data_IF_665577458523
#
_entry.id   IF_665577458523
#
_cell.length_a   1.000
_cell.length_b   1.000
_cell.length_c   1.000
_cell.angle_alpha   90.00
_cell.angle_beta   90.00
_cell.angle_gamma   90.00
#
_symmetry.space_group_name_H-M   'P 1'
#
loop_
_entity.id
_entity.type
_entity.pdbx_description
1 polymer ?
#
# COMPACT_ATOMS: atom_id res chain seq x y z
N UNK A 1 18.16 9.87 -60.27
CA UNK A 1 17.35 8.85 -59.69
C UNK A 1 17.97 8.35 -58.30
N UNK A 2 17.96 8.65 -57.22
CA UNK A 2 18.24 8.16 -56.06
C UNK A 2 17.71 7.10 -55.40
N UNK A 3 18.88 6.24 -55.26
CA UNK A 3 18.88 4.70 -54.63
C UNK A 3 18.68 5.25 -53.44
N UNK A 4 17.27 4.47 -52.69
CA UNK A 4 16.91 4.48 -51.48
C UNK A 4 17.80 3.64 -50.52
N UNK A 5 18.43 3.85 -49.48
CA UNK A 5 19.23 3.74 -48.74
C UNK A 5 18.22 3.02 -47.82
N UNK A 6 18.77 1.79 -48.15
CA UNK A 6 18.17 0.61 -46.95
C UNK A 6 18.90 1.04 -45.47
N UNK A 7 17.54 1.06 -45.19
CA UNK A 7 17.95 1.52 -43.75
C UNK A 7 18.28 -0.17 -43.21
N UNK A 8 19.28 0.39 -43.19
CA UNK A 8 19.87 -0.99 -41.78
C UNK A 8 19.28 -1.47 -40.85
N UNK A 9 18.81 -2.28 -40.99
CA UNK A 9 18.31 -3.37 -39.61
C UNK A 9 19.51 -3.65 -39.23
N UNK A 10 19.76 -2.89 -37.85
CA UNK A 10 20.73 -3.19 -36.76
C UNK A 10 20.44 -4.41 -35.73
N UNK A 11 21.17 -5.28 -36.36
CA UNK A 11 20.99 -6.73 -35.20
C UNK A 11 20.99 -7.04 -34.51
N UNK A 12 21.45 -5.70 -33.29
CA UNK A 12 21.85 -5.68 -32.31
C UNK A 12 21.37 -4.29 -31.46
N UNK A 13 19.65 -3.93 -31.91
CA UNK A 13 19.30 -3.58 -31.10
C UNK A 13 18.38 -4.37 -30.28
N UNK A 14 19.03 -4.90 -28.98
CA UNK A 14 18.52 -5.85 -27.86
C UNK A 14 17.47 -4.61 -27.38
N UNK A 15 16.15 -5.16 -27.26
CA UNK A 15 15.47 -3.94 -26.36
C UNK A 15 15.89 -4.50 -24.77
N UNK A 16 15.35 -3.45 -24.46
CA UNK A 16 15.52 -3.40 -22.98
C UNK A 16 15.21 -4.25 -21.73
N UNK A 17 14.11 -5.21 -22.35
CA UNK A 17 13.89 -6.17 -21.34
C UNK A 17 14.42 -7.67 -22.29
N UNK A 18 15.27 -7.77 -23.37
CA UNK A 18 16.26 -8.91 -23.43
C UNK A 18 17.57 -8.58 -23.53
N UNK A 19 17.76 -7.07 -22.64
CA UNK A 19 19.16 -6.63 -22.20
C UNK A 19 19.19 -7.21 -20.70
N UNK A 20 17.90 -6.57 -20.21
CA UNK A 20 17.76 -7.58 -18.65
C UNK A 20 17.60 -8.88 -18.59
N UNK A 21 17.24 -9.68 -18.86
CA UNK A 21 17.30 -10.92 -19.28
C UNK A 21 18.44 -11.92 -19.36
N UNK A 22 19.06 -11.22 -20.31
CA UNK A 22 20.55 -11.73 -20.28
C UNK A 22 21.78 -11.22 -18.95
N UNK A 23 21.00 -10.27 -18.44
CA UNK A 23 22.36 -9.97 -17.08
C UNK A 23 21.51 -10.52 -16.20
N UNK A 24 20.26 -11.03 -15.99
CA UNK A 24 19.56 -12.13 -14.87
C UNK A 24 19.80 -13.55 -14.99
N UNK A 25 20.07 -13.89 -16.31
CA UNK A 25 20.26 -15.17 -16.27
C UNK A 25 21.73 -15.71 -16.11
N UNK A 26 22.44 -14.94 -15.73
CA UNK A 26 23.64 -15.13 -15.21
C UNK A 26 24.06 -15.43 -13.70
N UNK A 27 22.86 -14.72 -13.32
CA UNK A 27 23.12 -14.18 -11.50
C UNK A 27 22.83 -15.79 -10.94
N UNK A 28 23.76 -16.05 -9.55
CA UNK A 28 23.13 -17.19 -8.91
C UNK A 28 21.77 -16.88 -8.12
N UNK A 29 21.02 -17.42 -7.40
CA UNK A 29 19.79 -17.57 -6.81
C UNK A 29 20.12 -16.31 -5.79
N UNK A 30 21.14 -16.66 -4.98
CA UNK A 30 21.39 -15.90 -3.92
C UNK A 30 21.67 -13.79 -4.47
N UNK A 31 22.04 -13.83 -5.41
CA UNK A 31 22.71 -12.40 -6.51
C UNK A 31 20.83 -12.20 -6.84
N UNK A 32 19.92 -12.98 -7.13
CA UNK A 32 19.00 -12.57 -7.89
C UNK A 32 17.95 -12.01 -6.15
N UNK A 33 18.10 -13.04 -4.96
CA UNK A 33 17.50 -12.68 -4.12
C UNK A 33 17.82 -11.02 -2.91
N UNK A 34 19.25 -11.13 -3.91
CA UNK A 34 20.04 -9.64 -3.33
C UNK A 34 19.16 -8.43 -4.31
N UNK A 35 19.45 -8.63 -6.10
CA UNK A 35 18.50 -7.63 -6.39
C UNK A 35 17.50 -7.12 -5.90
N UNK A 36 16.62 -8.46 -6.00
CA UNK A 36 15.31 -8.11 -5.61
C UNK A 36 15.25 -6.80 -4.37
N UNK A 37 15.81 -7.14 -3.16
CA UNK A 37 16.08 -6.08 -2.22
C UNK A 37 16.06 -5.19 -2.41
N UNK A 38 17.13 -5.03 -3.74
CA UNK A 38 18.13 -3.78 -3.94
C UNK A 38 17.20 -2.79 -4.90
N UNK A 39 16.77 -3.96 -5.56
CA UNK A 39 15.36 -3.24 -6.32
C UNK A 39 14.05 -2.74 -5.64
N UNK A 40 13.39 -3.71 -4.47
CA UNK A 40 12.74 -2.98 -3.57
C UNK A 40 12.91 -1.65 -2.93
N UNK A 41 14.82 -1.75 -2.37
CA UNK A 41 15.22 -0.26 -1.71
C UNK A 41 15.33 0.72 -2.66
N UNK A 42 15.38 0.51 -3.73
CA UNK A 42 15.45 2.05 -5.09
C UNK A 42 14.11 2.45 -4.91
N UNK A 43 12.90 1.70 -5.22
CA UNK A 43 11.76 1.84 -5.48
C UNK A 43 11.27 2.61 -4.47
N UNK A 44 11.47 1.99 -3.19
CA UNK A 44 11.18 3.37 -1.53
C UNK A 44 12.23 4.39 -1.59
N UNK A 45 13.20 4.46 -2.20
CA UNK A 45 14.35 5.30 -2.27
C UNK A 45 13.63 6.65 -3.12
N UNK A 46 12.99 5.96 -4.21
CA UNK A 46 12.60 7.21 -5.32
C UNK A 46 11.31 7.65 -4.81
N UNK A 47 10.65 6.80 -4.69
CA UNK A 47 9.43 7.43 -3.41
C UNK A 47 9.44 8.49 -2.44
N UNK A 48 10.53 8.08 -1.70
CA UNK A 48 10.58 8.83 -0.47
C UNK A 48 11.12 10.34 -1.01
N UNK A 49 11.80 10.35 -2.37
CA UNK A 49 12.87 11.67 -3.04
C UNK A 49 11.82 12.04 -3.97
N UNK A 50 10.41 11.66 -4.07
CA UNK A 50 9.41 12.32 -4.71
C UNK A 50 8.18 12.61 -4.27
N UNK A 51 7.51 14.02 -5.00
CA UNK A 51 6.55 14.76 -4.54
C UNK A 51 6.40 15.47 -3.57
N UNK A 52 5.18 15.83 -3.36
CA UNK A 52 5.08 17.32 -1.82
C UNK A 52 4.24 16.02 -0.74
N UNK A 53 4.73 15.05 0.03
CA UNK A 53 3.95 14.15 0.56
C UNK A 53 2.97 14.74 1.58
N UNK A 54 3.56 16.09 2.12
CA UNK A 54 2.51 16.81 2.76
C UNK A 54 1.03 17.02 1.67
N UNK A 55 1.35 17.63 0.75
CA UNK A 55 0.49 18.27 -0.01
C UNK A 55 -0.41 16.66 -0.86
N UNK A 56 -0.27 15.81 -1.04
CA UNK A 56 -0.81 14.23 -1.05
C UNK A 56 -1.44 13.88 0.22
N UNK A 57 -0.96 14.19 1.00
CA UNK A 57 -1.77 13.58 2.15
C UNK A 57 -2.67 14.70 3.05
N UNK A 58 -2.28 15.84 2.87
CA UNK A 58 -3.43 17.11 2.97
C UNK A 58 -4.97 16.70 1.75
N UNK A 59 -4.42 16.30 0.42
CA UNK A 59 -5.34 16.09 -0.35
C UNK A 59 -6.22 14.69 -0.37
N UNK A 60 -5.29 13.54 0.41
CA UNK A 60 -6.17 12.35 0.43
C UNK A 60 -7.02 12.68 2.43
N UNK A 61 -6.73 13.62 2.58
CA UNK A 61 -7.65 13.96 3.76
C UNK A 61 -8.64 14.53 3.89
N UNK A 62 -8.91 15.26 2.21
CA UNK A 62 -10.54 15.07 1.80
C UNK A 62 -11.53 14.30 1.07
N UNK A 63 -10.71 12.72 0.69
CA UNK A 63 -11.77 12.21 0.02
C UNK A 63 -11.11 10.91 1.01
N UNK A 64 -10.19 10.34 1.82
CA UNK A 64 -9.65 9.48 2.44
C UNK A 64 -10.51 8.66 3.63
N UNK A 65 -11.82 9.43 3.59
CA UNK A 65 -12.51 8.64 4.66
C UNK A 65 -14.09 8.95 4.49
N UNK A 66 -15.14 8.32 4.68
CA UNK A 66 -16.27 7.85 4.37
C UNK A 66 -16.98 8.61 5.50
N UNK A 67 -18.19 8.99 5.10
CA UNK A 67 -19.36 9.82 6.55
C UNK A 67 -19.42 8.92 7.44
N UNK A 68 -19.14 7.84 7.94
CA UNK A 68 -19.07 7.45 8.95
C UNK A 68 -17.90 7.42 9.90
N UNK A 69 -17.00 8.28 9.43
CA UNK A 69 -15.13 8.99 9.69
C UNK A 69 -14.40 7.68 9.53
N UNK A 70 -15.01 6.32 9.02
CA UNK A 70 -13.84 5.54 9.02
C UNK A 70 -12.97 5.57 7.73
N UNK A 71 -11.46 5.03 7.60
CA UNK A 71 -10.95 4.84 6.40
C UNK A 71 -11.50 4.81 5.34
N UNK A 72 -11.42 4.85 3.77
CA UNK A 72 -11.69 4.46 2.32
C UNK A 72 -11.35 3.13 2.41
N UNK A 73 -10.98 2.26 1.35
CA UNK A 73 -10.07 1.38 0.84
C UNK A 73 -8.65 1.78 0.59
N UNK A 74 -7.62 1.36 0.78
CA UNK A 74 -6.62 2.02 -0.05
C UNK A 74 -6.36 2.39 -1.40
N UNK A 75 -5.84 3.19 -2.34
CA UNK A 75 -5.42 3.59 -3.79
C UNK A 75 -4.38 4.10 -3.58
N UNK A 76 -3.94 3.96 -5.49
CA UNK A 76 -2.83 4.12 -5.92
C UNK A 76 -2.81 5.19 -6.29
N UNK A 77 -1.75 6.29 -5.76
CA UNK A 77 -1.61 7.68 -6.80
C UNK A 77 0.37 8.00 -6.80
N UNK A 78 0.44 8.15 -8.12
CA UNK A 78 1.46 7.66 -8.82
C UNK A 78 2.33 6.82 -7.86
N UNK A 79 3.23 7.08 -7.47
CA UNK A 79 4.24 5.94 -6.54
C UNK A 79 3.66 5.83 -4.90
N UNK A 80 2.55 6.36 -4.50
CA UNK A 80 2.11 6.07 -3.61
C UNK A 80 1.15 5.37 -3.57
N UNK A 81 1.16 4.29 -2.55
CA UNK A 81 -0.19 3.41 -1.95
C UNK A 81 -0.69 4.31 -0.72
N UNK A 82 -2.01 4.87 -1.01
CA UNK A 82 -2.58 5.71 -0.03
C UNK A 82 -2.87 4.70 1.03
N UNK A 83 -2.71 4.94 2.36
CA UNK A 83 -3.57 4.17 3.34
C UNK A 83 -4.44 4.94 4.36
N UNK A 84 -5.89 5.02 4.00
CA UNK A 84 -6.28 5.61 5.17
C UNK A 84 -6.73 4.72 6.26
N UNK A 85 -6.40 5.17 7.59
CA UNK A 85 -7.14 4.62 8.74
C UNK A 85 -7.70 5.71 9.69
N UNK A 86 -9.03 4.90 10.38
CA UNK A 86 -9.15 6.03 11.49
C UNK A 86 -9.74 4.99 12.63
N UNK A 87 -9.98 5.54 13.76
CA UNK A 87 -10.97 4.61 14.92
C UNK A 87 -11.56 6.48 15.44
N UNK A 88 -13.33 5.90 14.89
CA UNK A 88 -14.72 6.79 15.42
C UNK A 88 -15.02 6.23 16.83
N UNK A 89 -15.00 6.93 17.49
CA UNK A 89 -14.95 6.42 18.98
C UNK A 89 -15.94 7.51 19.67
N UNK A 90 -17.48 6.79 20.51
CA UNK A 90 -18.23 7.72 21.72
C UNK A 90 -17.71 7.69 22.79
N UNK A 91 -17.22 6.82 23.36
CA UNK A 91 -16.20 6.56 24.29
C UNK A 91 -15.47 5.30 24.22
N UNK A 92 -14.35 5.49 25.49
CA UNK A 92 -13.49 4.47 25.65
C UNK A 92 -13.73 2.73 25.54
N UNK A 93 -15.21 2.88 25.78
CA UNK A 93 -15.55 1.18 25.24
C UNK A 93 -15.97 0.84 24.34
N UNK A 94 -16.55 1.74 23.14
CA UNK A 94 -17.20 1.54 22.05
C UNK A 94 -16.64 2.54 21.11
N UNK A 95 -15.91 1.77 20.50
CA UNK A 95 -15.20 2.53 19.12
C UNK A 95 -15.39 1.48 17.53
N UNK A 96 -15.71 1.81 16.72
CA UNK A 96 -15.35 1.55 15.60
C UNK A 96 -13.67 1.70 14.62
N UNK A 97 -13.09 1.11 14.04
CA UNK A 97 -11.75 1.39 13.50
C UNK A 97 -11.28 0.74 12.31
N UNK A 98 -11.06 0.80 11.59
CA UNK A 98 -10.28 0.21 10.12
C UNK A 98 -9.04 0.58 9.95
N UNK A 99 -8.38 0.01 10.11
CA UNK A 99 -6.61 0.14 9.86
C UNK A 99 -6.12 -0.95 8.42
N UNK A 100 -4.88 -0.10 7.98
CA UNK A 100 -4.30 -1.24 7.01
C UNK A 100 -3.05 -1.23 7.88
N UNK A 101 -2.75 -2.76 7.27
CA UNK A 101 -1.86 -3.74 7.33
C UNK A 101 -0.74 -4.11 6.41
N UNK A 102 0.49 -3.93 6.04
CA UNK A 102 0.92 -4.15 4.85
C UNK A 102 2.28 -5.51 5.07
N UNK A 103 2.12 -6.71 4.54
CA UNK A 103 2.59 -7.90 4.93
C UNK A 103 3.05 -8.26 6.34
N UNK A 104 1.81 -8.22 6.91
CA UNK A 104 1.26 -8.77 8.41
C UNK A 104 1.08 -7.89 9.56
N UNK A 105 1.89 -6.76 8.95
CA UNK A 105 2.81 -5.80 9.90
C UNK A 105 1.42 -4.55 9.58
N UNK A 106 0.82 -3.62 10.94
CA UNK A 106 0.36 -2.20 11.03
C UNK A 106 1.41 -1.50 10.33
N UNK A 107 0.29 -0.84 9.33
CA UNK A 107 1.12 0.17 8.05
C UNK A 107 2.20 1.08 8.95
N UNK A 108 1.87 1.54 10.18
CA UNK A 108 2.51 2.41 11.05
C UNK A 108 4.16 1.74 12.00
N UNK A 109 4.11 0.46 11.38
CA UNK A 109 5.29 -0.56 11.95
C UNK A 109 6.20 -0.85 10.74
N UNK A 110 5.77 -0.87 9.49
CA UNK A 110 5.64 -1.58 8.33
C UNK A 110 7.05 -0.78 7.71
N UNK A 111 8.25 -1.48 7.64
CA UNK A 111 9.19 -1.00 6.98
C UNK A 111 8.95 0.02 5.55
N UNK A 112 8.02 -0.03 5.17
CA UNK A 112 7.61 0.58 3.74
C UNK A 112 6.75 1.74 4.16
N UNK A 113 6.43 2.13 5.55
CA UNK A 113 6.51 3.47 5.74
C UNK A 113 6.86 4.60 5.39
N UNK A 114 6.93 5.85 4.73
CA UNK A 114 7.22 6.31 4.39
C UNK A 114 7.26 7.68 5.29
N UNK A 115 5.88 7.81 5.39
CA UNK A 115 5.17 9.00 6.43
C UNK A 115 3.68 8.85 6.57
N UNK A 116 3.19 9.08 7.69
CA UNK A 116 1.76 8.97 8.49
C UNK A 116 1.53 10.29 9.32
N UNK A 117 0.43 10.84 8.54
CA UNK A 117 -0.10 12.10 9.42
C UNK A 117 -0.93 11.43 10.39
N UNK A 118 -1.39 12.17 11.36
CA UNK A 118 -2.57 11.74 12.40
C UNK A 118 -2.97 12.93 12.78
N UNK A 119 -4.23 13.10 12.61
CA UNK A 119 -5.43 14.04 13.32
C UNK A 119 -6.71 13.45 14.12
N UNK A 120 -6.69 14.55 14.66
CA UNK A 120 -8.04 14.10 15.49
C UNK A 120 -9.48 14.25 14.68
N UNK A 121 -10.35 13.29 15.38
CA UNK A 121 -11.66 13.08 14.56
C UNK A 121 -12.48 14.58 14.22
N UNK A 122 -12.69 15.02 13.34
CA UNK A 122 -13.47 16.22 13.44
C UNK A 122 -15.24 16.12 13.81
N UNK A 123 -15.32 17.26 14.24
CA UNK A 123 -16.83 17.27 15.21
C UNK A 123 -16.62 16.78 16.73
N UNK A 124 -17.40 16.32 17.38
CA UNK A 124 -17.90 15.52 18.48
C UNK A 124 -17.73 14.41 18.67
N UNK A 125 -16.82 13.22 17.87
CA UNK A 125 -16.70 12.31 17.96
C UNK A 125 -15.50 12.20 18.52
N UNK A 126 -14.81 11.31 19.17
CA UNK A 126 -13.36 11.06 19.71
C UNK A 126 -12.62 10.15 18.86
N UNK A 127 -11.75 10.20 18.93
CA UNK A 127 -10.91 8.98 17.93
C UNK A 127 -9.97 10.01 17.49
N UNK A 128 -9.54 9.34 15.62
CA UNK A 128 -8.61 10.26 14.89
C UNK A 128 -8.73 9.69 13.87
N UNK A 129 -8.41 10.52 12.20
CA UNK A 129 -8.14 10.43 11.04
C UNK A 129 -6.65 10.01 10.99
N UNK A 130 -5.89 9.02 9.97
CA UNK A 130 -4.79 9.06 9.66
C UNK A 130 -4.50 8.13 8.18
N UNK A 131 -3.82 9.38 7.61
CA UNK A 131 -3.29 8.65 6.26
C UNK A 131 -1.50 7.81 6.08
N UNK A 132 -1.33 7.06 6.15
CA UNK A 132 -0.31 6.81 5.79
C UNK A 132 -0.26 6.65 4.09
N UNK A 133 1.65 6.90 3.65
CA UNK A 133 1.77 6.73 2.03
C UNK A 133 3.32 5.57 2.30
N UNK A 134 2.70 4.95 1.46
CA UNK A 134 3.99 3.32 1.12
C UNK A 134 3.96 3.44 -0.11
N UNK A 135 5.59 3.06 -0.66
CA UNK A 135 5.63 2.74 -2.11
C UNK A 135 5.05 1.97 -2.70
N UNK A 136 5.04 2.37 -3.96
CA UNK A 136 4.20 0.91 -4.86
C UNK A 136 5.03 -0.05 -5.04
N UNK A 137 4.99 -1.31 -4.47
CA UNK A 137 6.19 -2.26 -4.56
C UNK A 137 5.31 -3.76 -4.84
N UNK A 138 5.97 -4.55 -6.40
CA UNK A 138 5.55 -5.44 -6.93
C UNK A 138 4.90 -6.44 -5.51
N UNK A 139 3.75 -7.56 -5.41
CA UNK A 139 4.23 -7.93 -4.45
C UNK A 139 3.71 -8.04 -2.91
N UNK A 140 3.47 -6.54 -2.46
CA UNK A 140 3.24 -5.97 -1.50
C UNK A 140 1.95 -6.52 -1.29
N UNK A 141 1.70 -7.20 0.05
CA UNK A 141 0.60 -7.75 0.50
C UNK A 141 -0.07 -6.62 1.32
N UNK A 142 -1.77 -6.42 1.23
CA UNK A 142 -2.27 -5.53 1.95
C UNK A 142 -3.79 -5.85 2.66
N UNK A 143 -3.53 -5.61 3.90
CA UNK A 143 -5.27 -5.95 4.67
C UNK A 143 -5.88 -5.15 4.99
N UNK A 144 -7.22 -4.63 5.03
CA UNK A 144 -8.26 -3.65 5.58
C UNK A 144 -8.93 -4.34 6.84
N UNK A 145 -8.26 -3.62 7.69
CA UNK A 145 -8.95 -5.09 8.78
C UNK A 145 -10.05 -3.27 9.37
N UNK A 146 -11.10 -3.96 9.41
CA UNK A 146 -12.37 -3.15 10.09
C UNK A 146 -12.54 -4.17 11.55
N UNK A 147 -12.49 -3.01 12.50
CA UNK A 147 -12.69 -3.71 13.65
C UNK A 147 -13.81 -2.93 14.53
N UNK A 148 -14.42 -3.41 15.65
CA UNK A 148 -15.00 -2.47 16.87
C UNK A 148 -14.64 -2.95 18.14
N UNK A 149 -14.61 -1.91 19.04
CA UNK A 149 -14.67 -2.54 20.76
C UNK A 149 -16.40 -1.98 20.65
N UNK A 150 -16.57 -3.42 21.79
CA UNK A 150 -17.76 -3.53 22.45
C UNK A 150 -18.00 -3.82 23.72
N UNK A 151 -18.42 -3.05 24.61
CA UNK A 151 -18.18 -3.31 26.09
C UNK A 151 -17.21 -3.79 26.60
N UNK A 152 -15.96 -2.94 26.03
CA UNK A 152 -14.28 -3.55 26.34
C UNK A 152 -14.19 -4.26 25.62
N UNK A 153 -14.39 -5.28 24.89
CA UNK A 153 -13.73 -6.22 24.04
C UNK A 153 -13.42 -5.70 22.39
N UNK A 154 -12.27 -5.93 22.04
CA UNK A 154 -12.11 -5.45 20.94
C UNK A 154 -11.57 -6.17 19.91
N UNK A 155 -12.34 -6.34 18.64
CA UNK A 155 -12.50 -7.68 18.11
C UNK A 155 -12.45 -7.03 16.65
N UNK A 156 -11.54 -7.72 15.63
CA UNK A 156 -11.54 -7.74 14.25
C UNK A 156 -13.18 -8.23 13.62
N UNK A 157 -13.86 -7.37 12.36
CA UNK A 157 -15.15 -7.96 12.44
C UNK A 157 -14.77 -8.51 10.57
N UNK A 158 -14.27 -7.17 9.51
CA UNK A 158 -13.81 -7.57 8.62
C UNK A 158 -12.68 -7.39 8.10
N UNK A 159 -11.79 -8.29 7.08
CA UNK A 159 -10.75 -8.41 5.99
C UNK A 159 -10.93 -8.15 4.99
N UNK A 160 -10.41 -7.08 4.31
CA UNK A 160 -10.27 -7.00 2.91
C UNK A 160 -8.66 -7.09 2.50
N UNK A 161 -8.67 -8.12 1.68
CA UNK A 161 -7.11 -8.31 1.47
C UNK A 161 -6.97 -8.34 0.08
N UNK A 162 -5.55 -7.52 -0.52
CA UNK A 162 -5.48 -7.18 -1.84
C UNK A 162 -3.98 -7.16 -2.16
N UNK A 163 -3.06 -7.48 -3.40
CA UNK A 163 -2.30 -7.24 -3.91
C UNK A 163 -1.44 -5.95 -4.82
N UNK A 164 -0.35 -5.71 -4.30
CA UNK A 164 0.48 -4.75 -5.93
C UNK A 164 0.74 -5.70 -6.46
N UNK A 165 -0.13 -6.00 -7.87
CA UNK A 165 0.51 -6.73 -9.20
C UNK A 165 0.15 -5.84 -10.10
N UNK A 166 1.56 -5.86 -10.85
CA UNK A 166 1.67 -5.01 -12.39
C UNK A 166 1.26 -3.34 -11.81
N UNK A 167 1.62 -2.93 -10.74
CA UNK A 167 1.53 -1.57 -10.16
C UNK A 167 0.05 -1.31 -10.31
N UNK A 168 -1.04 -2.12 -9.85
CA UNK A 168 -2.50 -1.62 -9.19
C UNK A 168 -2.68 -2.33 -8.07
N UNK A 169 -3.91 -2.25 -7.14
CA UNK A 169 -4.44 -2.83 -6.46
C UNK A 169 -5.16 -3.71 -6.68
N UNK A 170 -5.03 -4.73 -6.51
CA UNK A 170 -6.26 -6.01 -6.69
C UNK A 170 -6.93 -6.66 -5.59
N UNK A 171 -7.74 -6.29 -5.43
CA UNK A 171 -8.73 -7.45 -4.23
C UNK A 171 -8.36 -8.89 -4.51
N UNK A 172 -7.81 -9.27 -3.38
CA UNK A 172 -7.42 -10.90 -3.61
C UNK A 172 -8.55 -12.06 -2.90
N UNK A 173 -9.30 -11.09 -1.99
CA UNK A 173 -9.33 -11.94 -0.59
C UNK A 173 -10.83 -11.11 0.41
N UNK A 174 -11.99 -11.28 0.78
CA UNK A 174 -12.75 -10.72 1.78
C UNK A 174 -12.77 -12.00 2.57
N UNK A 175 -13.23 -11.45 4.00
CA UNK A 175 -13.27 -12.78 4.87
C UNK A 175 -14.12 -11.85 6.20
N UNK A 176 -15.14 -12.39 6.99
CA UNK A 176 -15.64 -11.81 7.82
C UNK A 176 -15.58 -12.65 8.96
N UNK A 177 -15.34 -11.98 9.95
CA UNK A 177 -14.30 -12.58 11.51
C UNK A 177 -15.87 -12.76 12.32
N UNK A 178 -16.32 -14.25 12.72
CA UNK A 178 -17.19 -14.71 13.32
C UNK A 178 -17.08 -14.29 14.59
N UNK A 179 -18.43 -13.83 15.02
CA UNK A 179 -18.34 -13.13 16.63
C UNK A 179 -18.19 -14.52 17.36
N UNK A 180 -18.07 -16.04 17.44
CA UNK A 180 -17.99 -17.11 18.59
C UNK A 180 -16.61 -17.66 17.56
N UNK A 181 -15.25 -17.71 17.63
CA UNK A 181 -14.02 -18.54 17.09
C UNK A 181 -12.65 -17.49 17.39
N UNK A 182 -12.35 -17.69 18.87
CA UNK A 182 -10.83 -18.31 19.20
C UNK A 182 -10.89 -19.05 20.53
N UNK A 183 -11.51 -20.28 20.29
CA UNK A 183 -11.15 -21.28 21.29
C UNK A 183 -9.63 -21.70 20.89
N UNK A 184 -8.83 -20.80 21.69
CA UNK A 184 -7.28 -22.24 21.51
C UNK A 184 -8.16 -22.75 22.88
#
# INVERSE_FOLDING_TARGET
MDDPIDEQNNPMALTDSAMWSFFIQELSDKELDQLQIEMQNEIRHRAIQSGDHDAIIKQAFESGFERSGLGVMPWIEGQFLICPGALVSRNPANHRCRFVSVNEEWVWQSGHLITETKRPSPGTDKGFRAIALIPVIEGLEIDIVSGKMQSGQHRAEKVVSFEIAKGELSEVSQRVIPIDGMHH
#
